data_IF_794638219031
#
_entry.id   IF_794638219031
#
_cell.length_a   1.000
_cell.length_b   1.000
_cell.length_c   1.000
_cell.angle_alpha   90.00
_cell.angle_beta   90.00
_cell.angle_gamma   90.00
#
_symmetry.space_group_name_H-M   'P 1'
#
loop_
_entity.id
_entity.type
_entity.pdbx_description
1 polymer ?
#
# COMPACT_ATOMS: atom_id res chain seq x y z
N UNK A 1 -9.63 -18.57 2.05
CA UNK A 1 -8.96 -17.64 1.15
C UNK A 1 -7.69 -16.75 1.15
N UNK A 2 -6.69 -17.13 0.64
CA UNK A 2 -4.90 -17.26 1.00
C UNK A 2 -5.09 -15.33 1.07
N UNK A 3 -5.00 -14.54 2.16
CA UNK A 3 -4.92 -13.56 2.66
C UNK A 3 -3.79 -12.57 2.70
N UNK A 4 -2.19 -13.79 2.60
CA UNK A 4 -1.26 -13.26 1.71
C UNK A 4 -1.62 -13.27 0.13
N UNK A 5 -2.11 -13.86 -0.35
CA UNK A 5 -2.00 -13.75 -1.98
C UNK A 5 -2.51 -12.50 -2.10
N UNK A 6 -3.64 -12.15 -1.52
CA UNK A 6 -4.32 -10.82 -2.00
C UNK A 6 -3.53 -9.97 -1.76
N UNK A 7 -3.05 -9.83 0.19
CA UNK A 7 -2.26 -8.77 0.14
C UNK A 7 -0.88 -8.88 -0.91
N UNK A 8 -0.12 -9.54 -1.09
CA UNK A 8 0.67 -9.32 -2.29
C UNK A 8 -0.14 -8.90 -3.67
N UNK A 9 -1.12 -9.33 -4.13
CA UNK A 9 -1.65 -8.90 -5.25
C UNK A 9 -1.96 -7.56 -5.08
N UNK A 10 -2.71 -6.97 -4.58
CA UNK A 10 -3.02 -5.23 -4.64
C UNK A 10 -2.02 -4.61 -3.77
N UNK A 11 -1.32 -4.84 -3.11
CA UNK A 11 0.23 -4.29 -2.41
C UNK A 11 1.21 -4.00 -3.95
N UNK A 12 0.69 -5.34 -4.68
CA UNK A 12 1.65 -4.50 -5.80
C UNK A 12 0.82 -4.12 -7.08
N UNK A 13 0.14 -4.26 -7.11
CA UNK A 13 -1.13 -3.28 -7.82
C UNK A 13 -0.68 -1.89 -7.19
N UNK A 14 -1.11 -1.25 -5.82
CA UNK A 14 -0.79 0.03 -5.16
C UNK A 14 0.51 0.18 -5.54
N UNK A 15 1.67 -0.57 -5.70
CA UNK A 15 3.13 0.17 -6.03
C UNK A 15 3.51 0.45 -7.47
N UNK A 16 2.21 -0.37 -8.35
CA UNK A 16 2.74 0.24 -9.71
C UNK A 16 1.92 1.62 -9.73
N UNK A 17 0.39 1.47 -9.23
CA UNK A 17 -0.07 2.48 -9.22
C UNK A 17 0.25 3.76 -8.42
N UNK A 18 1.25 4.09 -7.71
CA UNK A 18 1.86 5.12 -7.17
C UNK A 18 2.83 5.33 -8.11
N UNK A 19 3.58 4.69 -8.38
CA UNK A 19 4.71 4.82 -9.50
C UNK A 19 4.33 5.28 -10.64
N UNK A 20 3.11 4.93 -11.35
CA UNK A 20 2.60 5.91 -12.06
C UNK A 20 2.18 7.12 -11.71
N UNK A 21 1.32 7.26 -10.76
CA UNK A 21 0.97 8.23 -10.66
C UNK A 21 1.93 9.87 -10.53
N UNK A 22 2.88 8.81 -9.31
CA UNK A 22 3.85 9.45 -9.00
C UNK A 22 5.11 10.37 -10.44
N UNK A 23 5.06 9.17 -11.71
CA UNK A 23 5.52 9.66 -12.74
C UNK A 23 4.87 10.68 -13.79
N UNK A 24 3.23 10.74 -13.19
CA UNK A 24 2.24 11.64 -14.36
C UNK A 24 2.25 13.13 -13.58
N UNK A 25 2.30 13.08 -12.21
CA UNK A 25 2.75 14.27 -11.65
C UNK A 25 4.40 14.73 -11.61
N UNK A 26 4.98 14.36 -12.03
CA UNK A 26 6.23 14.94 -12.34
C UNK A 26 7.64 14.99 -11.45
N UNK A 27 7.05 13.39 -10.52
CA UNK A 27 7.94 13.35 -9.31
C UNK A 27 9.33 12.88 -9.36
N UNK A 28 10.08 13.57 -9.07
CA UNK A 28 11.34 13.24 -9.18
C UNK A 28 12.07 11.91 -9.27
N UNK A 29 12.95 10.90 -9.80
CA UNK A 29 12.85 9.82 -9.71
C UNK A 29 13.21 9.21 -8.51
N UNK A 30 14.25 9.98 -7.95
CA UNK A 30 14.78 9.49 -5.83
C UNK A 30 13.52 9.84 -5.27
N UNK A 31 12.26 10.63 -5.63
CA UNK A 31 11.20 11.02 -4.97
C UNK A 31 10.66 9.42 -5.20
N UNK A 32 10.50 9.39 -6.50
CA UNK A 32 9.44 7.83 -6.53
C UNK A 32 10.31 6.42 -5.69
N UNK A 33 11.40 6.47 -6.24
CA UNK A 33 12.28 5.25 -5.00
C UNK A 33 11.96 5.52 -4.18
N UNK A 34 11.94 6.75 -3.02
CA UNK A 34 12.16 6.99 -1.43
C UNK A 34 10.92 6.73 -1.54
N UNK A 35 9.77 6.97 -1.83
CA UNK A 35 8.51 6.90 -1.54
C UNK A 35 7.36 5.31 -1.83
N UNK A 36 8.44 4.97 -2.91
CA UNK A 36 7.79 3.53 -3.32
C UNK A 36 8.61 2.14 -2.05
N UNK A 37 9.39 2.69 -1.75
CA UNK A 37 10.59 1.74 -0.86
C UNK A 37 9.95 0.87 0.10
N UNK A 38 9.55 1.69 1.21
CA UNK A 38 8.64 1.55 2.71
C UNK A 38 7.39 0.23 1.79
N UNK A 39 6.70 0.65 1.00
CA UNK A 39 5.76 -0.17 0.36
C UNK A 39 6.46 -1.98 -0.27
N UNK A 40 8.07 -1.46 -1.02
CA UNK A 40 8.52 -2.90 -1.47
C UNK A 40 8.86 -3.67 -0.66
N UNK A 41 9.52 -3.13 0.45
CA UNK A 41 10.58 -3.77 1.16
C UNK A 41 9.59 -4.58 2.18
N UNK A 42 8.19 -4.28 2.59
CA UNK A 42 7.22 -5.05 2.89
C UNK A 42 6.00 -5.66 2.28
N UNK A 43 6.38 -5.51 1.08
CA UNK A 43 5.86 -6.80 -0.01
C UNK A 43 6.28 -8.00 0.03
N UNK A 44 8.43 -7.45 0.03
CA UNK A 44 9.10 -8.76 -0.05
C UNK A 44 9.05 -8.98 1.26
N UNK A 45 9.18 -8.64 2.70
CA UNK A 45 8.91 -9.15 3.70
C UNK A 45 7.65 -10.32 3.88
N UNK A 46 6.85 -9.55 3.19
CA UNK A 46 5.44 -10.49 3.41
C UNK A 46 5.14 -11.64 2.19
N UNK A 47 6.48 -11.99 1.12
CA UNK A 47 6.30 -13.03 0.11
C UNK A 47 7.42 -14.15 1.22
N UNK A 48 8.24 -13.33 1.56
CA UNK A 48 9.37 -14.53 1.77
C UNK A 48 8.93 -14.92 3.54
N UNK A 49 8.67 -14.06 4.65
CA UNK A 49 8.65 -14.32 5.59
C UNK A 49 7.04 -13.83 6.06
N UNK A 50 5.96 -14.26 5.73
CA UNK A 50 4.57 -13.18 6.11
C UNK A 50 4.46 -13.56 7.64
N UNK A 51 4.43 -12.69 8.60
CA UNK A 51 4.25 -12.68 10.03
C UNK A 51 3.33 -11.70 10.14
N UNK A 52 2.91 -11.66 11.77
CA UNK A 52 1.53 -10.58 11.99
C UNK A 52 2.07 -9.33 12.57
N UNK A 53 3.40 -8.92 12.90
CA UNK A 53 4.05 -7.77 12.49
C UNK A 53 4.64 -7.13 11.35
N UNK A 54 4.92 -8.22 10.50
CA UNK A 54 4.87 -7.08 9.07
C UNK A 54 3.47 -6.90 8.37
N UNK A 55 2.78 -7.70 8.62
CA UNK A 55 1.34 -7.00 8.40
C UNK A 55 0.94 -5.08 8.90
N UNK A 56 1.36 -5.93 10.61
CA UNK A 56 0.83 -4.62 11.43
C UNK A 56 1.28 -3.16 11.09
N UNK A 57 3.05 -3.43 10.85
CA UNK A 57 4.02 -2.37 10.71
C UNK A 57 3.44 -1.71 9.24
N UNK A 58 3.05 -2.57 8.14
CA UNK A 58 2.24 -2.30 7.02
C UNK A 58 1.08 -1.40 6.95
N UNK A 59 0.31 -1.72 8.09
CA UNK A 59 -0.86 -1.08 8.21
C UNK A 59 -0.69 -0.13 9.20
N UNK A 60 0.56 0.59 9.14
CA UNK A 60 1.08 2.29 10.04
C UNK A 60 1.04 2.90 9.04
N UNK A 61 2.36 1.93 8.07
CA UNK A 61 2.80 2.71 7.00
C UNK A 61 2.28 3.30 6.05
N UNK A 62 0.45 2.26 5.41
CA UNK A 62 -0.10 2.36 4.41
C UNK A 62 -0.75 4.02 5.13
N UNK A 63 -1.11 4.28 6.42
CA UNK A 63 -1.78 5.50 6.49
C UNK A 63 -1.71 6.59 5.92
N UNK A 64 -0.07 6.63 6.26
CA UNK A 64 0.63 7.75 5.94
C UNK A 64 0.45 8.14 4.53
N UNK A 65 0.41 7.18 3.88
CA UNK A 65 -0.03 7.53 2.31
C UNK A 65 -1.29 7.61 1.66
N UNK A 66 -2.29 6.72 2.99
CA UNK A 66 -3.71 7.76 2.89
C UNK A 66 -3.62 9.03 2.92
N UNK A 67 -3.01 9.77 3.71
CA UNK A 67 -3.05 11.15 4.02
C UNK A 67 -2.51 11.36 2.76
N UNK A 68 -1.62 11.09 2.59
CA UNK A 68 -0.86 11.98 1.04
C UNK A 68 -1.54 12.23 0.07
N UNK A 69 -2.67 10.44 -0.36
CA UNK A 69 -3.51 11.08 -1.21
C UNK A 69 -4.73 11.35 -0.93
N UNK A 70 -5.41 11.68 0.30
CA UNK A 70 -6.16 12.07 0.66
C UNK A 70 -5.92 14.08 0.38
N UNK A 71 -5.03 14.83 -0.20
CA UNK A 71 -4.18 15.86 -0.26
C UNK A 71 -4.39 16.26 -1.09
N UNK A 72 -4.56 14.99 -2.29
CA UNK A 72 -4.77 14.84 -3.86
C UNK A 72 -6.09 15.09 -4.25
N UNK A 73 -6.73 14.12 -3.54
CA UNK A 73 -8.09 13.69 -3.75
C UNK A 73 -8.90 14.50 -3.34
N UNK A 74 -8.99 15.20 -2.27
CA UNK A 74 -9.52 16.46 -1.90
C UNK A 74 -9.41 17.70 -1.39
N UNK A 75 -8.07 17.46 -1.40
CA UNK A 75 -7.41 19.44 -1.81
C UNK A 75 -7.46 19.82 -3.06
N UNK A 76 -7.17 18.52 -4.08
CA UNK A 76 -6.98 19.46 -5.57
C UNK A 76 -8.44 19.81 -5.84
N UNK A 77 -8.65 20.94 -6.78
CA UNK A 77 -10.48 21.21 -7.72
C UNK A 77 -10.73 19.89 -8.47
N UNK A 78 -9.70 19.36 -8.94
CA UNK A 78 -10.13 17.97 -9.88
C UNK A 78 -8.91 17.43 -9.97
N UNK A 79 -8.57 16.57 -9.14
CA UNK A 79 -8.09 14.93 -8.61
C UNK A 79 -8.12 14.20 -10.03
N UNK A 80 -6.95 13.75 -10.21
CA UNK A 80 -7.03 12.95 -11.39
C UNK A 80 -7.71 11.69 -11.15
N UNK A 81 -8.13 10.73 -12.36
CA UNK A 81 -8.55 9.57 -12.09
C UNK A 81 -8.03 8.65 -11.43
N UNK A 82 -6.13 8.21 -11.54
CA UNK A 82 -5.27 7.66 -11.02
C UNK A 82 -5.39 7.88 -9.21
N UNK A 83 -5.15 8.67 -8.97
CA UNK A 83 -5.21 9.28 -7.30
C UNK A 83 -6.42 8.99 -6.91
N UNK A 84 -7.65 8.39 -7.43
CA UNK A 84 -8.83 7.72 -7.03
C UNK A 84 -8.49 6.71 -6.96
N UNK A 85 -8.35 5.94 -7.99
CA UNK A 85 -7.84 4.38 -8.17
C UNK A 85 -6.46 4.32 -6.76
N UNK A 86 -5.60 4.89 -6.71
CA UNK A 86 -4.58 5.12 -5.70
C UNK A 86 -5.23 4.91 -3.91
N UNK A 87 -6.13 6.13 -3.66
CA UNK A 87 -6.61 5.84 -2.57
C UNK A 87 -7.53 4.72 -1.90
N UNK A 88 -8.20 3.82 -3.44
CA UNK A 88 -9.36 3.17 -3.35
C UNK A 88 -8.54 1.89 -2.49
N UNK A 89 -7.25 1.85 -3.53
CA UNK A 89 -5.90 0.30 -3.85
C UNK A 89 -5.91 0.19 -2.08
N UNK A 90 -5.08 1.85 -1.20
CA UNK A 90 -4.77 2.27 0.08
C UNK A 90 -5.66 1.63 1.03
N UNK A 91 -7.07 1.67 0.68
CA UNK A 91 -8.07 1.58 1.98
C UNK A 91 -8.58 -0.39 1.67
N UNK A 92 -8.03 -0.70 0.48
CA UNK A 92 -8.65 -2.36 0.47
C UNK A 92 -7.10 -3.01 0.76
N UNK A 93 -6.09 -2.21 0.77
CA UNK A 93 -4.74 -2.71 1.02
C UNK A 93 -4.80 -2.57 2.55
N UNK A 94 -5.36 -1.56 2.76
CA UNK A 94 -5.38 -1.41 4.94
C UNK A 94 -6.18 -2.37 5.27
N UNK A 95 -7.21 -3.02 5.27
CA UNK A 95 -8.39 -3.86 5.22
C UNK A 95 -7.63 -5.29 5.52
N UNK A 96 -7.06 -5.64 4.08
CA UNK A 96 -6.30 -6.95 3.97
C UNK A 96 -5.42 -7.29 4.53
N UNK A 97 -4.67 -5.90 5.35
CA UNK A 97 -3.02 -6.19 5.55
C UNK A 97 -3.57 -6.39 7.22
N UNK A 98 -4.69 -5.70 7.34
CA UNK A 98 -4.94 -5.95 9.02
C UNK A 98 -5.67 -7.79 8.70
N UNK A 99 -6.27 -8.10 8.29
CA UNK A 99 -6.87 -9.15 8.39
C UNK A 99 -5.86 -10.09 8.04
N UNK A 100 -5.20 -10.23 7.12
CA UNK A 100 -3.88 -10.91 7.88
C UNK A 100 -2.75 -11.17 8.36
N UNK A 101 -2.84 -10.27 9.45
CA UNK A 101 -2.15 -9.89 10.46
C UNK A 101 -3.24 -10.68 11.57
N UNK A 102 -4.41 -10.57 11.52
CA UNK A 102 -5.22 -11.46 12.70
C UNK A 102 -5.17 -12.86 12.28
N UNK A 103 -5.47 -13.31 11.15
CA UNK A 103 -5.18 -14.83 10.46
C UNK A 103 -3.73 -14.95 10.52
N UNK A 104 -2.92 -14.68 11.00
CA UNK A 104 -1.30 -15.14 11.21
C UNK A 104 -1.26 -15.17 12.65
N UNK A 105 -1.65 -14.73 13.57
CA UNK A 105 -1.96 -14.32 15.09
C UNK A 105 -2.83 -15.72 15.50
N UNK A 106 -3.71 -15.89 14.53
CA UNK A 106 -4.39 -17.37 15.23
C UNK A 106 -4.15 -18.68 14.94
N UNK A 107 -3.33 -18.69 13.75
CA UNK A 107 -2.56 -19.75 13.11
C UNK A 107 -1.20 -20.34 13.83
N UNK A 108 -0.68 -19.10 14.87
CA UNK A 108 0.22 -19.25 15.89
C UNK A 108 0.08 -19.79 17.32
N UNK A 109 -1.54 -19.84 17.41
CA UNK A 109 -1.98 -21.26 18.45
C UNK A 109 -2.02 -22.27 18.27
#
# INVERSE_FOLDING_TARGET
>A
MNLKKLFLVFTGSLILTHALNSLMIGTPFIGIVIWSFPLAIFFLQAWFKPTARVYQIFSFIILIYFMTTCLDVFGLPNARFLSWVELTEIVIVFFVAVYAAREQLRNVK
#
